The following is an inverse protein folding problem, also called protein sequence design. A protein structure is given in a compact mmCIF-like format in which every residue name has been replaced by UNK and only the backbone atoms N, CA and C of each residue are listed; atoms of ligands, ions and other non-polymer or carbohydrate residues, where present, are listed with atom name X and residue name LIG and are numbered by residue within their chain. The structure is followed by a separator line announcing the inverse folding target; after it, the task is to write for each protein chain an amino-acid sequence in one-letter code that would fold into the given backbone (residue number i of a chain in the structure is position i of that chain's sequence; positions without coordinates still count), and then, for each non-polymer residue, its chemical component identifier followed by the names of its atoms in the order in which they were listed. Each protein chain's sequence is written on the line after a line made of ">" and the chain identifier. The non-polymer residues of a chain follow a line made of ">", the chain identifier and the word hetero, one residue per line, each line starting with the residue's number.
data_IF_031958778505
#
_entry.id   IF_031958778505
#
_cell.length_a   1.000
_cell.length_b   1.000
_cell.length_c   1.000
_cell.angle_alpha   90.00
_cell.angle_beta   90.00
_cell.angle_gamma   90.00
#
_symmetry.space_group_name_H-M   'P 1'
#
loop_
_entity.id
_entity.type
_entity.pdbx_description
1 polymer ?
#
# COMPACT_ATOMS: atom_id res chain seq x y z
N UNK A 1 20.21 -21.27 -49.57
CA UNK A 1 18.47 -22.08 -48.94
C UNK A 1 18.28 -21.68 -47.85
N UNK A 2 18.16 -20.50 -47.67
CA UNK A 2 17.07 -20.15 -47.14
C UNK A 2 16.28 -20.78 -45.56
N UNK A 3 16.64 -20.84 -44.57
CA UNK A 3 16.17 -21.14 -43.32
C UNK A 3 15.28 -19.63 -42.55
N UNK A 4 13.91 -19.36 -42.74
CA UNK A 4 13.62 -18.50 -42.12
C UNK A 4 13.13 -18.36 -40.77
N UNK A 5 13.85 -17.29 -39.64
CA UNK A 5 13.69 -17.04 -38.72
C UNK A 5 12.14 -16.34 -38.25
N UNK A 6 10.69 -16.95 -38.08
CA UNK A 6 9.83 -16.63 -37.69
C UNK A 6 10.03 -15.20 -36.43
N UNK A 7 10.00 -14.20 -37.10
CA UNK A 7 9.90 -13.43 -35.25
C UNK A 7 8.66 -13.01 -34.91
N UNK A 8 7.79 -14.05 -34.35
CA UNK A 8 6.45 -13.35 -33.98
C UNK A 8 6.54 -12.22 -33.06
N UNK A 9 5.85 -11.08 -33.57
CA UNK A 9 5.30 -9.67 -33.21
C UNK A 9 4.19 -9.62 -32.03
N UNK A 10 4.89 -9.22 -30.54
CA UNK A 10 3.82 -9.51 -29.55
C UNK A 10 3.16 -8.32 -29.38
N UNK A 11 2.11 -7.83 -30.26
CA UNK A 11 1.51 -6.61 -30.19
C UNK A 11 0.88 -6.15 -27.94
N UNK A 12 1.46 -5.17 -27.86
CA UNK A 12 1.12 -4.65 -26.48
C UNK A 12 -0.54 -4.53 -26.68
N UNK A 13 -1.04 -4.97 -25.34
CA UNK A 13 -2.35 -4.44 -24.42
C UNK A 13 -2.06 -3.43 -23.86
N UNK A 14 -2.36 -2.22 -24.03
CA UNK A 14 -2.52 -1.18 -22.97
C UNK A 14 -3.67 -1.74 -21.99
N UNK A 15 -2.97 -1.66 -20.94
CA UNK A 15 -3.86 -1.70 -19.60
C UNK A 15 -4.03 -0.16 -19.02
N UNK A 16 -5.41 -0.18 -19.06
CA UNK A 16 -6.26 0.94 -18.67
C UNK A 16 -6.23 1.01 -16.85
N UNK A 17 -6.02 2.24 -16.48
CA UNK A 17 -6.00 2.37 -14.31
C UNK A 17 -7.09 2.19 -14.22
N UNK A 18 -7.84 1.70 -13.09
CA UNK A 18 -8.78 1.76 -12.20
C UNK A 18 -9.32 3.11 -12.06
N UNK A 19 -10.42 3.24 -11.96
CA UNK A 19 -11.37 4.53 -11.12
C UNK A 19 -11.14 4.58 -9.79
N UNK A 20 -10.52 5.58 -9.61
CA UNK A 20 -10.60 6.06 -8.34
C UNK A 20 -11.36 6.86 -7.99
N UNK A 21 -12.66 6.29 -7.74
CA UNK A 21 -14.01 7.13 -6.81
C UNK A 21 -14.10 6.90 -5.03
N UNK A 22 -14.53 7.88 -4.45
CA UNK A 22 -15.34 7.53 -3.35
C UNK A 22 -14.02 7.88 -1.82
N UNK A 23 -13.86 9.12 -1.86
CA UNK A 23 -13.70 9.49 -0.38
C UNK A 23 -14.72 11.08 -0.27
N UNK A 24 -15.57 11.42 -0.04
CA UNK A 24 -16.25 12.91 0.55
C UNK A 24 -17.00 11.96 2.02
N UNK A 25 -16.04 12.29 2.91
CA UNK A 25 -16.41 12.86 4.02
C UNK A 25 -16.54 14.08 5.03
N UNK A 26 -17.48 14.16 5.44
CA UNK A 26 -17.90 15.99 6.26
C UNK A 26 -17.12 17.05 6.55
N UNK A 27 -16.56 17.72 5.88
CA UNK A 27 -15.54 19.13 5.90
C UNK A 27 -16.50 19.85 6.76
N UNK A 28 -16.12 20.65 7.39
CA UNK A 28 -17.09 21.82 8.48
C UNK A 28 -17.27 23.09 7.53
N UNK A 29 -18.79 23.47 7.01
CA UNK A 29 -18.97 24.19 6.26
C UNK A 29 -18.91 25.71 6.41
N UNK A 30 -18.02 26.38 7.53
CA UNK A 30 -17.48 27.44 7.41
C UNK A 30 -16.07 27.52 7.31
N UNK A 31 -15.05 26.35 6.64
CA UNK A 31 -13.89 26.68 5.76
C UNK A 31 -14.15 26.40 4.47
N UNK A 32 -15.13 24.92 4.16
CA UNK A 32 -15.28 25.03 2.74
C UNK A 32 -15.54 26.57 2.42
N UNK A 33 -16.42 27.23 2.86
CA UNK A 33 -16.48 28.55 1.86
C UNK A 33 -15.68 29.19 1.30
N UNK A 34 -14.76 29.59 2.16
CA UNK A 34 -13.41 30.11 1.75
C UNK A 34 -12.52 29.51 0.90
N UNK A 35 -12.47 28.51 1.18
CA UNK A 35 -11.82 27.26 0.25
C UNK A 35 -12.17 26.86 -0.80
N UNK A 36 -13.71 26.73 -0.96
CA UNK A 36 -13.99 26.55 -2.72
C UNK A 36 -14.44 28.32 -3.09
N UNK A 37 -14.73 29.31 -2.70
CA UNK A 37 -14.30 30.60 -3.24
C UNK A 37 -12.55 30.71 -3.64
N UNK A 38 -11.66 30.48 -2.65
CA UNK A 38 -10.47 30.63 -3.37
C UNK A 38 -9.64 29.77 -4.19
N UNK A 39 -10.37 28.10 -4.18
CA UNK A 39 -10.32 27.40 -5.35
C UNK A 39 -11.07 27.85 -6.41
N UNK A 40 -12.20 28.64 -6.44
CA UNK A 40 -13.13 29.34 -7.68
C UNK A 40 -12.19 30.09 -8.48
N UNK A 41 -11.63 31.53 -7.43
CA UNK A 41 -10.51 31.95 -7.73
C UNK A 41 -9.26 32.00 -8.47
N UNK A 42 -9.04 30.41 -7.67
CA UNK A 42 -7.69 30.18 -8.73
C UNK A 42 -8.49 29.32 -9.93
N UNK A 43 -9.17 28.89 -10.48
CA UNK A 43 -9.86 28.45 -11.26
C UNK A 43 -10.04 29.40 -12.47
N UNK A 44 -10.60 30.77 -11.86
CA UNK A 44 -11.13 31.44 -12.83
C UNK A 44 -9.81 32.42 -13.18
N UNK A 45 -8.62 32.61 -12.38
CA UNK A 45 -7.84 32.78 -12.70
C UNK A 45 -7.03 31.96 -13.79
N UNK A 46 -7.03 30.59 -13.30
CA UNK A 46 -6.35 29.81 -14.63
C UNK A 46 -7.06 29.98 -15.62
N UNK A 47 -8.43 29.94 -15.95
CA UNK A 47 -9.21 29.99 -17.06
C UNK A 47 -8.56 31.28 -17.55
N UNK A 48 -8.94 32.45 -16.79
CA UNK A 48 -8.30 33.29 -17.72
C UNK A 48 -7.02 33.33 -17.93
N UNK A 49 -6.07 32.95 -17.18
CA UNK A 49 -4.65 33.00 -18.02
C UNK A 49 -4.52 32.19 -19.32
N UNK A 50 -5.44 30.90 -19.31
CA UNK A 50 -5.40 29.84 -20.60
C UNK A 50 -6.21 30.58 -21.25
N UNK A 51 -7.19 31.51 -21.39
CA UNK A 51 -7.88 32.70 -21.96
C UNK A 51 -6.91 33.05 -22.75
N UNK A 52 -6.51 34.56 -21.95
CA UNK A 52 -5.30 34.81 -22.40
C UNK A 52 -4.27 34.80 -23.29
N UNK A 53 -3.94 33.04 -22.94
CA UNK A 53 -2.91 32.73 -23.72
C UNK A 53 -3.49 32.23 -25.20
N UNK A 54 -4.62 31.52 -25.38
CA UNK A 54 -5.64 31.35 -26.27
C UNK A 54 -5.58 32.47 -27.09
N UNK A 55 -6.13 33.37 -26.41
CA UNK A 55 -6.09 35.16 -27.43
C UNK A 55 -4.74 35.57 -28.02
N UNK A 56 -3.30 35.41 -27.10
CA UNK A 56 -2.31 35.87 -27.18
C UNK A 56 -1.68 35.09 -28.64
N UNK A 57 -2.10 33.63 -28.43
CA UNK A 57 -1.68 32.95 -29.79
C UNK A 57 -2.81 33.29 -30.80
N UNK A 58 -3.86 33.60 -30.59
CA UNK A 58 -4.65 33.69 -31.90
C UNK A 58 -4.51 35.38 -32.29
N UNK A 59 -3.95 36.42 -31.11
CA UNK A 59 -3.33 37.09 -31.29
C UNK A 59 -2.13 37.34 -32.64
N UNK A 60 -1.46 36.29 -31.94
CA UNK A 60 0.11 35.94 -32.58
C UNK A 60 -0.19 35.66 -34.04
N UNK A 61 -1.27 34.92 -34.18
CA UNK A 61 -1.36 33.80 -35.23
C UNK A 61 -2.26 35.37 -36.33
N UNK A 62 -3.22 36.04 -35.43
CA UNK A 62 -3.52 36.81 -36.63
C UNK A 62 -2.49 38.10 -37.02
N UNK A 63 -1.68 38.36 -36.14
CA UNK A 63 -0.50 39.21 -36.97
C UNK A 63 0.75 38.55 -37.97
N UNK A 64 0.81 37.31 -37.51
CA UNK A 64 1.28 36.63 -38.19
C UNK A 64 0.80 36.29 -39.89
N UNK A 65 -0.53 36.21 -39.64
CA UNK A 65 -1.65 35.92 -41.13
C UNK A 65 -1.66 37.80 -41.68
N UNK A 66 -1.66 38.66 -41.00
CA UNK A 66 -1.66 39.78 -41.50
C UNK A 66 -0.60 40.33 -41.95
N UNK A 67 0.51 40.11 -41.29
CA UNK A 67 2.29 40.12 -42.08
C UNK A 67 2.53 39.60 -43.52
N UNK A 68 1.65 38.44 -43.33
CA UNK A 68 2.03 37.41 -44.69
C UNK A 68 0.86 38.52 -45.57
N UNK A 69 -0.46 39.27 -45.34
CA UNK A 69 -1.51 39.17 -45.75
C UNK A 69 -0.82 40.94 -46.64
N UNK A 70 -0.44 41.94 -45.93
CA UNK A 70 0.60 42.55 -45.87
C UNK A 70 1.41 42.40 -47.15
N UNK A 71 1.79 41.70 -47.45
CA UNK A 71 2.91 41.68 -48.48
C UNK A 71 4.70 42.27 -48.12
N UNK A 72 4.82 42.70 -46.88
CA UNK A 72 6.31 43.40 -46.00
C UNK A 72 6.89 42.54 -46.02
N UNK A 73 6.97 41.44 -46.80
CA UNK A 73 8.31 40.29 -47.06
C UNK A 73 9.18 41.08 -47.35
N UNK A 74 9.44 42.29 -47.80
CA UNK A 74 10.58 42.58 -49.08
C UNK A 74 11.24 44.25 -47.87
N UNK A 75 11.37 44.57 -46.39
CA UNK A 75 11.81 45.37 -46.45
C UNK A 75 12.40 45.21 -44.78
N UNK A 76 12.60 44.08 -44.45
CA UNK A 76 13.83 43.72 -43.27
C UNK A 76 15.15 43.55 -44.13
N UNK A 77 15.11 43.76 -44.99
CA UNK A 77 16.37 44.00 -45.78
C UNK A 77 17.30 45.43 -45.76
N UNK A 78 16.42 46.45 -44.55
CA UNK A 78 16.98 47.78 -44.33
C UNK A 78 16.95 47.78 -42.95
N UNK A 79 17.45 47.27 -42.00
CA UNK A 79 17.78 47.73 -40.80
C UNK A 79 19.38 47.63 -40.06
N UNK A 80 20.27 47.30 -41.34
CA UNK A 80 21.30 47.35 -40.55
C UNK A 80 22.15 48.63 -40.07
N UNK A 81 21.36 48.73 -38.74
CA UNK A 81 22.03 49.52 -37.77
C UNK A 81 22.58 48.62 -37.10
N UNK A 82 24.17 49.13 -36.84
CA UNK A 82 25.42 48.51 -36.20
C UNK A 82 25.19 48.29 -34.94
N UNK A 83 24.70 47.26 -34.63
CA UNK A 83 24.67 46.70 -33.36
C UNK A 83 26.06 46.90 -32.79
N UNK A 84 26.06 47.63 -31.48
CA UNK A 84 27.19 47.76 -30.92
C UNK A 84 27.94 46.68 -30.73
N UNK A 85 29.44 46.75 -30.81
CA UNK A 85 30.08 45.31 -30.28
C UNK A 85 29.67 44.58 -28.78
N UNK A 86 29.57 45.76 -28.36
CA UNK A 86 28.60 45.63 -26.97
C UNK A 86 27.63 44.67 -26.82
N UNK A 87 26.39 45.23 -27.26
CA UNK A 87 24.96 44.72 -27.58
C UNK A 87 25.40 43.26 -27.83
N UNK A 88 26.16 43.19 -28.88
CA UNK A 88 26.22 41.94 -29.41
C UNK A 88 27.11 40.72 -28.33
N UNK A 89 27.94 41.24 -28.17
CA UNK A 89 28.69 40.84 -26.55
C UNK A 89 28.02 40.17 -25.17
N UNK A 90 26.93 40.97 -25.46
CA UNK A 90 25.67 40.64 -24.44
C UNK A 90 25.08 39.74 -24.78
N UNK A 91 24.65 39.94 -25.85
CA UNK A 91 23.27 38.88 -26.45
C UNK A 91 24.30 37.53 -26.67
N UNK A 92 25.64 37.64 -26.89
CA UNK A 92 26.40 35.88 -26.60
C UNK A 92 26.44 35.43 -25.61
N UNK A 93 26.75 36.69 -24.71
CA UNK A 93 26.85 36.07 -22.82
C UNK A 93 25.72 35.76 -22.68
N UNK A 94 24.07 36.35 -22.97
CA UNK A 94 23.16 35.82 -22.22
C UNK A 94 22.44 34.43 -23.03
N UNK A 95 23.29 34.03 -24.58
CA UNK A 95 22.79 32.78 -25.02
C UNK A 95 24.40 31.87 -24.47
N UNK A 96 25.07 32.32 -24.08
CA UNK A 96 26.24 31.13 -23.56
C UNK A 96 26.09 31.03 -21.82
N UNK A 97 25.08 31.77 -21.49
CA UNK A 97 24.11 31.36 -19.97
C UNK A 97 23.17 30.48 -20.14
N UNK A 98 22.25 31.41 -20.78
CA UNK A 98 21.36 29.62 -21.44
C UNK A 98 21.68 28.69 -22.00
N UNK A 99 22.79 28.35 -22.64
CA UNK A 99 23.47 27.18 -22.89
C UNK A 99 23.94 26.56 -21.99
N UNK A 100 24.73 27.24 -20.75
CA UNK A 100 25.12 26.46 -19.86
C UNK A 100 24.17 26.46 -18.80
N UNK A 101 22.80 27.23 -18.31
CA UNK A 101 21.65 26.94 -17.85
C UNK A 101 20.80 25.16 -18.02
N UNK A 102 21.09 25.30 -19.74
CA UNK A 102 20.18 24.00 -20.06
C UNK A 102 21.32 22.57 -20.20
N UNK A 103 22.41 23.13 -19.97
CA UNK A 103 23.48 21.68 -19.91
C UNK A 103 23.09 21.69 -18.61
N UNK A 104 23.47 22.25 -17.99
CA UNK A 104 23.27 22.04 -15.87
C UNK A 104 22.29 21.54 -16.16
N UNK A 105 20.47 21.92 -16.48
CA UNK A 105 18.95 20.87 -15.81
C UNK A 105 19.05 20.02 -16.50
N UNK A 106 20.04 19.91 -17.89
CA UNK A 106 19.99 18.40 -18.45
C UNK A 106 20.75 17.00 -17.76
N UNK A 107 22.12 17.72 -17.30
CA UNK A 107 22.99 16.84 -16.74
C UNK A 107 22.18 16.54 -14.99
N UNK A 108 21.39 17.48 -14.71
CA UNK A 108 20.74 17.58 -13.22
C UNK A 108 19.97 16.11 -13.74
N UNK A 109 18.75 16.44 -14.67
CA UNK A 109 18.07 15.71 -14.87
C UNK A 109 18.30 14.44 -14.98
N UNK A 110 19.23 13.94 -15.91
CA UNK A 110 19.91 12.72 -15.82
C UNK A 110 20.45 11.78 -15.44
N UNK A 111 21.25 12.60 -14.07
CA UNK A 111 21.63 12.43 -13.09
C UNK A 111 20.49 12.29 -11.78
N UNK A 112 19.27 12.48 -11.72
CA UNK A 112 18.17 12.55 -10.97
C UNK A 112 17.52 11.23 -11.52
N UNK A 113 17.43 11.10 -12.71
CA UNK A 113 16.40 10.07 -13.42
C UNK A 113 17.50 8.94 -12.92
N UNK A 114 18.41 8.41 -13.06
CA UNK A 114 19.36 7.34 -13.07
C UNK A 114 19.81 7.22 -11.50
N UNK A 115 19.13 8.22 -10.31
CA UNK A 115 19.19 7.93 -8.96
C UNK A 115 17.77 7.55 -9.10
N UNK A 116 16.89 7.93 -9.65
CA UNK A 116 15.34 7.80 -9.39
C UNK A 116 14.96 6.24 -9.57
N UNK A 117 16.33 5.80 -10.99
CA UNK A 117 15.68 4.41 -11.35
C UNK A 117 16.85 3.36 -10.16
N UNK A 118 17.67 4.13 -9.55
CA UNK A 118 18.21 3.44 -8.59
C UNK A 118 17.53 2.72 -6.96
N UNK A 119 16.46 3.91 -6.67
CA UNK A 119 15.93 3.58 -5.78
C UNK A 119 15.01 2.88 -5.97
N UNK A 120 14.99 1.57 -4.91
CA UNK A 120 14.53 0.60 -5.14
C UNK A 120 12.62 0.88 -4.01
N UNK A 121 11.85 0.25 -4.50
CA UNK A 121 10.42 0.79 -3.51
C UNK A 121 10.62 -0.03 -2.48
N UNK A 122 11.69 -0.53 -1.68
CA UNK A 122 11.87 -0.99 -0.42
C UNK A 122 12.21 0.35 0.00
N UNK A 123 13.69 1.04 -0.57
CA UNK A 123 14.35 2.24 -0.09
C UNK A 123 13.64 2.98 -0.37
N UNK A 124 12.26 3.77 -1.17
CA UNK A 124 11.76 4.58 -1.18
C UNK A 124 10.99 4.83 0.17
N UNK A 125 10.53 3.59 0.52
CA UNK A 125 9.30 3.00 1.60
C UNK A 125 10.70 3.68 3.21
N UNK A 126 11.78 3.34 3.24
CA UNK A 126 12.74 3.38 4.35
C UNK A 126 12.80 4.98 4.20
N UNK A 127 13.04 5.62 3.10
CA UNK A 127 13.11 7.35 3.28
C UNK A 127 11.71 7.92 3.83
N UNK A 128 10.67 7.37 2.97
CA UNK A 128 9.53 7.92 3.57
C UNK A 128 9.09 7.91 5.38
N UNK A 129 9.41 6.56 5.75
CA UNK A 129 9.52 6.88 7.02
C UNK A 129 10.82 7.64 7.79
N UNK A 130 11.89 7.83 7.21
CA UNK A 130 12.47 8.67 7.95
C UNK A 130 12.14 10.13 7.99
N UNK A 131 11.50 10.67 6.79
CA UNK A 131 11.36 11.50 6.30
C UNK A 131 9.75 12.04 7.11
N UNK A 132 8.64 11.29 7.30
CA UNK A 132 7.87 11.35 8.57
C UNK A 132 8.63 11.13 9.97
N UNK A 133 9.42 10.97 9.76
CA UNK A 133 10.14 10.71 11.67
C UNK A 133 10.82 12.31 11.51
N UNK A 134 11.52 12.54 10.59
CA UNK A 134 11.81 13.78 10.66
C UNK A 134 11.23 14.83 10.98
N UNK A 135 9.77 14.51 9.80
CA UNK A 135 8.73 16.01 9.93
C UNK A 135 8.05 15.82 11.91
N UNK A 136 7.98 14.89 12.22
CA UNK A 136 7.49 14.82 13.76
C UNK A 136 8.41 15.51 14.88
N UNK A 137 9.64 14.83 14.93
CA UNK A 137 10.73 15.72 15.69
C UNK A 137 10.57 16.71 15.50
N UNK A 138 10.36 17.71 13.98
CA UNK A 138 10.73 18.76 14.01
C UNK A 138 9.34 19.51 14.56
N UNK A 139 8.11 18.76 13.87
CA UNK A 139 6.92 19.67 14.53
C UNK A 139 6.72 19.42 16.17
N UNK A 140 7.42 17.94 16.63
CA UNK A 140 7.44 18.08 18.34
C UNK A 140 8.51 19.35 18.99
N UNK A 141 9.58 19.79 18.15
CA UNK A 141 10.48 20.52 18.29
C UNK A 141 10.04 21.93 18.24
N UNK A 142 8.65 22.29 17.55
CA UNK A 142 8.26 23.22 17.04
C UNK A 142 6.91 23.89 18.14
N UNK A 143 7.11 22.68 18.51
CA UNK A 143 5.59 22.59 19.69
C UNK A 143 6.08 22.98 21.27
N UNK A 144 7.46 22.50 21.48
CA UNK A 144 8.48 22.63 22.35
C UNK A 144 8.36 23.75 22.44
N UNK A 145 9.04 24.28 21.58
CA UNK A 145 9.48 25.67 21.55
C UNK A 145 8.17 27.13 21.94
N UNK A 146 6.82 26.68 21.61
CA UNK A 146 5.44 27.23 21.31
C UNK A 146 5.07 26.66 22.85
N UNK A 147 5.60 26.10 23.56
CA UNK A 147 4.86 25.99 24.82
C UNK A 147 3.91 24.84 24.79
N UNK A 148 3.47 24.20 23.67
CA UNK A 148 2.05 23.30 23.63
C UNK A 148 2.47 21.55 23.77
N UNK A 149 1.80 21.53 24.50
CA UNK A 149 1.45 19.61 24.97
C UNK A 149 1.00 19.48 23.82
N UNK A 150 1.99 18.54 22.84
CA UNK A 150 1.44 17.67 21.77
C UNK A 150 0.83 16.88 22.14
N UNK A 151 1.01 15.86 22.94
CA UNK A 151 -0.10 15.10 23.76
C UNK A 151 -1.41 15.12 23.41
N UNK A 152 -1.54 16.01 24.23
CA UNK A 152 -2.85 16.56 24.71
C UNK A 152 -3.78 16.69 23.40
N UNK A 153 -2.78 17.29 22.06
CA UNK A 153 -3.62 17.80 20.86
C UNK A 153 -4.00 16.58 19.80
N UNK A 154 -2.68 16.12 20.09
CA UNK A 154 -3.28 14.13 19.78
C UNK A 154 -3.68 13.47 19.92
N UNK A 155 -4.38 13.53 21.63
CA UNK A 155 -5.50 12.62 22.07
C UNK A 155 -7.11 13.58 21.55
N UNK A 156 -7.11 14.87 21.68
CA UNK A 156 -8.04 15.81 20.68
C UNK A 156 -8.25 14.87 19.50
N UNK A 157 -7.42 14.62 18.51
CA UNK A 157 -7.78 14.03 17.83
C UNK A 157 -8.34 13.03 17.65
N UNK A 158 -8.38 11.90 18.76
CA UNK A 158 -8.83 10.93 18.86
C UNK A 158 -10.15 10.70 18.59
N UNK A 159 -11.47 9.95 17.76
CA UNK A 159 -12.65 10.18 17.98
C UNK A 159 -12.66 8.87 18.89
N UNK A 160 -14.09 8.79 19.38
CA UNK A 160 -14.54 7.68 20.48
C UNK A 160 -14.65 6.72 19.52
N UNK A 161 -14.64 6.18 18.51
CA UNK A 161 -15.02 4.56 17.69
C UNK A 161 -13.60 4.63 17.50
N UNK A 162 -12.95 5.21 17.09
CA UNK A 162 -11.41 5.04 17.54
C UNK A 162 -10.31 4.52 18.23
N UNK A 163 -11.36 5.13 19.03
CA UNK A 163 -10.53 4.54 21.17
C UNK A 163 -11.42 3.28 20.78
N UNK A 164 -12.57 3.30 20.85
CA UNK A 164 -12.94 1.54 21.20
C UNK A 164 -12.43 0.84 19.96
N UNK A 165 -11.96 0.91 19.02
CA UNK A 165 -11.30 0.11 18.11
C UNK A 165 -9.99 -0.23 18.33
N UNK A 166 -9.50 0.90 18.85
CA UNK A 166 -7.98 0.61 19.22
C UNK A 166 -8.11 -0.25 20.83
N UNK A 167 -8.79 -0.19 22.03
CA UNK A 167 -9.08 -0.98 23.22
C UNK A 167 -9.76 -2.23 22.56
N UNK A 168 -10.51 -2.68 21.58
CA UNK A 168 -10.67 -3.66 21.41
C UNK A 168 -9.56 -4.65 20.33
N UNK A 169 -8.84 -4.12 19.80
CA UNK A 169 -7.54 -4.40 19.35
C UNK A 169 -6.33 -4.78 20.44
N UNK A 170 -6.41 -3.68 21.44
CA UNK A 170 -5.29 -3.75 22.52
C UNK A 170 -6.24 -5.28 23.27
N UNK A 171 -6.73 -5.10 23.91
CA UNK A 171 -8.02 -6.59 24.48
C UNK A 171 -7.40 -7.87 23.65
N UNK A 172 -7.99 -7.63 22.33
CA UNK A 172 -7.48 -8.86 21.96
C UNK A 172 -6.30 -9.51 21.52
N UNK A 173 -5.39 -8.11 21.44
CA UNK A 173 -3.77 -8.21 21.53
C UNK A 173 -2.92 -9.28 22.84
N UNK A 174 -4.00 -8.59 24.18
CA UNK A 174 -3.34 -8.95 25.68
C UNK A 174 -4.39 -10.67 25.37
N UNK A 175 -5.78 -11.02 24.85
CA UNK A 175 -6.02 -12.44 24.61
C UNK A 175 -5.08 -13.50 24.29
N UNK A 176 -3.94 -12.78 23.13
CA UNK A 176 -3.61 -13.75 22.19
C UNK A 176 -1.94 -13.40 22.84
N UNK A 177 -1.47 -12.54 23.80
CA UNK A 177 -0.36 -12.84 24.53
C UNK A 177 -0.42 -13.99 25.89
N UNK A 178 -0.70 -14.43 25.59
CA UNK A 178 -0.90 -16.00 25.90
C UNK A 178 0.27 -17.14 25.36
N UNK A 179 1.25 -17.63 25.09
CA UNK A 179 2.36 -18.43 24.87
C UNK A 179 2.34 -19.79 25.56
N UNK A 180 2.04 -19.97 26.08
CA UNK A 180 1.68 -20.91 27.53
C UNK A 180 1.03 -22.38 26.72
N UNK A 181 1.64 -23.38 26.93
CA UNK A 181 1.06 -24.12 25.92
C UNK A 181 0.36 -25.41 27.17
N UNK A 182 -0.79 -25.44 27.12
CA UNK A 182 -1.68 -25.92 28.08
C UNK A 182 -2.25 -27.36 27.34
N UNK A 183 -2.62 -27.54 26.04
CA UNK A 183 -3.30 -28.86 25.88
C UNK A 183 -3.03 -28.41 24.04
N UNK A 184 -3.30 -29.68 23.42
CA UNK A 184 -3.07 -29.43 22.14
C UNK A 184 -4.53 -29.13 21.62
N UNK A 185 -5.38 -29.44 22.45
CA UNK A 185 -7.16 -29.03 21.58
C UNK A 185 -6.88 -27.02 21.65
N UNK A 186 -6.77 -26.47 22.40
CA UNK A 186 -6.32 -24.91 22.94
C UNK A 186 -5.40 -24.56 21.78
N UNK A 187 -3.82 -25.63 21.73
CA UNK A 187 -3.02 -24.96 21.00
C UNK A 187 -3.94 -24.95 19.54
N UNK A 188 -4.62 -26.22 18.69
CA UNK A 188 -5.44 -26.28 17.63
C UNK A 188 -6.20 -25.43 17.60
N UNK A 189 -6.98 -25.14 18.63
CA UNK A 189 -7.91 -24.04 18.70
C UNK A 189 -7.42 -22.06 18.11
N UNK A 190 -6.27 -22.16 18.93
CA UNK A 190 -5.55 -21.10 18.41
C UNK A 190 -4.90 -20.81 17.40
N UNK A 191 -4.18 -21.91 16.46
CA UNK A 191 -4.02 -21.99 15.27
C UNK A 191 -4.76 -21.67 14.07
N UNK A 192 -6.17 -22.62 14.46
CA UNK A 192 -7.33 -22.49 13.69
C UNK A 192 -7.95 -20.95 13.72
N UNK A 193 -7.62 -20.44 14.88
CA UNK A 193 -8.47 -18.69 14.98
C UNK A 193 -7.23 -17.47 14.22
N UNK A 194 -5.88 -18.19 14.16
CA UNK A 194 -4.77 -17.18 13.25
C UNK A 194 -5.20 -17.21 12.10
N UNK A 195 -5.66 -18.59 11.42
CA UNK A 195 -6.01 -18.57 9.90
C UNK A 195 -6.76 -18.27 9.75
N UNK A 196 -8.49 -18.30 10.48
CA UNK A 196 -9.50 -17.36 10.26
C UNK A 196 -9.19 -15.83 9.71
N UNK A 197 -8.40 -15.38 10.71
CA UNK A 197 -7.60 -13.93 10.47
C UNK A 197 -6.86 -13.68 8.85
N UNK A 198 -6.53 -14.65 8.82
CA UNK A 198 -5.83 -14.81 7.50
C UNK A 198 -6.23 -14.72 5.77
N UNK A 199 -7.14 -15.99 6.23
CA UNK A 199 -8.19 -16.09 5.37
C UNK A 199 -8.96 -14.85 4.42
N UNK A 200 -8.87 -14.56 3.50
CA UNK A 200 -9.62 -13.14 2.89
C UNK A 200 -10.67 -14.47 1.77
N UNK A 201 -11.99 -13.91 2.17
CA UNK A 201 -13.06 -14.84 0.98
C UNK A 201 -12.98 -13.54 -0.41
N UNK A 202 -13.00 -14.32 -1.44
CA UNK A 202 -13.81 -13.95 -2.75
C UNK A 202 -15.07 -13.32 -2.38
N UNK A 203 -15.53 -12.65 -1.68
CA UNK A 203 -16.82 -11.85 -2.36
C UNK A 203 -17.30 -11.81 -3.87
N UNK A 204 -16.53 -11.96 -4.58
CA UNK A 204 -17.36 -11.40 -6.15
C UNK A 204 -17.99 -12.75 -6.61
N UNK A 205 -16.87 -14.30 -6.42
CA UNK A 205 -17.02 -15.57 -6.36
C UNK A 205 -18.03 -15.77 -6.00
N UNK A 206 -18.15 -15.84 -5.34
CA UNK A 206 -19.66 -16.24 -3.44
C UNK A 206 -20.56 -14.86 -4.07
N UNK A 207 -20.62 -14.15 -4.57
CA UNK A 207 -22.03 -12.67 -5.16
C UNK A 207 -22.12 -13.28 -6.00
N UNK A 208 -21.45 -13.92 -7.16
CA UNK A 208 -22.03 -15.00 -8.32
C UNK A 208 -22.58 -15.86 -8.14
N UNK A 209 -22.38 -16.66 -7.25
CA UNK A 209 -22.86 -18.07 -6.68
C UNK A 209 -24.28 -17.75 -6.04
N UNK A 210 -24.45 -17.05 -5.57
CA UNK A 210 -25.18 -16.07 -4.92
C UNK A 210 -26.56 -15.69 -5.92
N UNK A 211 -25.69 -15.45 -7.17
CA UNK A 211 -26.82 -14.46 -8.02
C UNK A 211 -27.92 -15.80 -8.31
N UNK A 212 -26.81 -16.87 -8.86
CA UNK A 212 -27.10 -18.02 -9.69
C UNK A 212 -28.53 -18.78 -8.94
N UNK A 213 -28.14 -19.00 -7.35
CA UNK A 213 -29.26 -19.65 -6.68
C UNK A 213 -30.16 -19.21 -6.32
N UNK A 214 -30.12 -17.19 -6.29
CA UNK A 214 -31.36 -17.39 -6.31
C UNK A 214 -32.47 -16.48 -7.91
N UNK A 215 -31.30 -16.81 -8.53
CA UNK A 215 -32.52 -17.07 -9.68
C UNK A 215 -32.33 -14.83 -9.96
N UNK A 216 -31.09 -14.29 -10.05
CA UNK A 216 -30.78 -13.06 -10.23
C UNK A 216 -30.11 -12.53 -11.49
N UNK A 217 -30.07 -11.60 -12.26
CA UNK A 217 -29.19 -11.31 -13.50
C UNK A 217 -27.32 -11.59 -12.52
N UNK A 218 -26.64 -11.86 -13.43
CA UNK A 218 -25.03 -11.92 -13.50
C UNK A 218 -24.96 -10.35 -13.42
N UNK A 219 -24.26 -10.09 -12.10
CA UNK A 219 -23.38 -8.48 -11.44
C UNK A 219 -24.39 -7.75 -10.45
N UNK A 220 -25.72 -8.24 -10.69
CA UNK A 220 -26.76 -7.68 -9.78
C UNK A 220 -26.39 -7.18 -8.18
N UNK A 221 -25.40 -8.43 -7.67
CA UNK A 221 -25.47 -8.36 -6.06
C UNK A 221 -23.87 -7.20 -6.08
N UNK A 222 -22.82 -7.64 -7.31
CA UNK A 222 -21.75 -7.03 -6.92
C UNK A 222 -21.65 -5.55 -7.56
N UNK A 223 -22.60 -4.71 -8.08
CA UNK A 223 -23.02 -3.56 -8.24
C UNK A 223 -23.85 -3.03 -7.18
N UNK A 224 -24.33 -3.65 -6.17
CA UNK A 224 -25.21 -2.79 -5.03
C UNK A 224 -24.64 -1.96 -4.04
N UNK A 225 -23.38 -1.63 -3.97
CA UNK A 225 -23.09 -0.35 -3.66
C UNK A 225 -23.12 0.77 -4.23
N UNK A 226 -24.20 1.55 -3.99
CA UNK A 226 -24.54 2.82 -4.19
C UNK A 226 -25.50 3.34 -3.37
N UNK A 227 -25.17 4.46 -2.50
CA UNK A 227 -25.25 4.78 -1.33
C UNK A 227 -26.46 5.51 -1.18
N UNK A 228 -26.60 6.03 -2.40
CA UNK A 228 -28.14 6.96 -3.08
C UNK A 228 -29.45 6.05 -3.34
N UNK A 229 -29.08 4.88 -3.71
CA UNK A 229 -30.03 3.90 -4.01
C UNK A 229 -30.66 3.47 -2.42
N UNK A 230 -32.13 3.44 -1.59
CA UNK A 230 -32.51 3.52 -0.54
C UNK A 230 -32.56 1.74 -0.75
N UNK A 231 -32.29 0.99 0.46
CA UNK A 231 -32.67 -0.19 0.85
C UNK A 231 -33.90 -0.72 -0.24
N UNK A 232 -34.10 -1.01 -1.03
CA UNK A 232 -35.03 -1.91 -1.49
C UNK A 232 -35.28 -3.07 -1.31
N UNK A 233 -36.01 -3.46 -0.06
CA UNK A 233 -36.61 -5.07 0.34
C UNK A 233 -35.85 -6.13 -0.04
N UNK A 234 -35.39 -6.86 0.46
CA UNK A 234 -34.80 -8.45 -0.08
C UNK A 234 -36.02 -8.69 -0.65
N UNK A 235 -36.47 -8.42 -1.64
CA UNK A 235 -37.19 -9.33 -2.66
C UNK A 235 -37.21 -10.69 -2.07
N UNK A 236 -37.93 -11.59 -1.31
CA UNK A 236 -37.53 -13.15 -1.35
C UNK A 236 -38.08 -13.35 -2.85
N UNK A 237 -37.11 -12.98 -4.12
CA UNK A 237 -37.30 -14.37 -4.93
C UNK A 237 -37.45 -15.70 -4.76
N UNK A 238 -38.32 -16.10 -4.68
CA UNK A 238 -38.51 -18.02 -4.87
C UNK A 238 -38.17 -18.11 -5.94
N UNK A 239 -36.91 -19.29 -6.12
CA UNK A 239 -35.96 -19.34 -7.30
C UNK A 239 -37.10 -20.58 -8.52
N UNK A 240 -37.57 -19.43 -8.98
CA UNK A 240 -38.71 -19.88 -9.90
C UNK A 240 -38.26 -20.75 -11.13
N UNK A 241 -37.09 -21.36 -11.70
CA UNK A 241 -36.40 -22.49 -12.11
C UNK A 241 -36.26 -23.75 -11.44
N UNK A 242 -36.84 -25.06 -11.97
CA UNK A 242 -36.11 -26.43 -11.04
C UNK A 242 -34.81 -26.06 -11.16
N UNK A 243 -33.58 -25.39 -12.39
CA UNK A 243 -32.29 -25.25 -11.80
C UNK A 243 -31.45 -24.48 -10.90
N UNK A 244 -32.58 -23.06 -10.74
CA UNK A 244 -32.25 -22.30 -10.03
C UNK A 244 -32.87 -22.91 -8.32
N UNK A 245 -33.76 -23.42 -8.20
CA UNK A 245 -34.07 -24.16 -6.96
C UNK A 245 -33.04 -25.51 -6.53
N UNK A 246 -32.10 -26.16 -7.53
CA UNK A 246 -31.23 -26.73 -7.19
C UNK A 246 -29.92 -26.40 -6.83
N UNK A 247 -29.77 -25.33 -7.58
CA UNK A 247 -28.65 -23.61 -7.42
C UNK A 247 -28.87 -23.19 -6.35
N UNK A 248 -29.99 -23.17 -5.36
CA UNK A 248 -30.44 -22.30 -4.02
C UNK A 248 -30.02 -23.94 -3.06
N UNK A 249 -30.41 -24.53 -3.01
CA UNK A 249 -30.00 -25.88 -2.53
C UNK A 249 -28.71 -26.11 -2.40
N UNK A 250 -27.91 -26.00 -3.43
CA UNK A 250 -26.64 -26.02 -3.53
C UNK A 250 -25.52 -24.76 -2.71
N UNK A 251 -26.26 -24.05 -2.66
CA UNK A 251 -26.04 -22.98 -1.98
C UNK A 251 -25.61 -22.84 -0.28
N UNK A 252 -27.05 -22.94 -0.03
CA UNK A 252 -27.76 -23.30 1.22
C UNK A 252 -28.48 -24.86 1.84
N UNK A 253 -26.82 -25.36 1.70
CA UNK A 253 -27.20 -26.96 1.67
C UNK A 253 -27.49 -27.66 3.38
N UNK A 254 -28.30 -28.22 3.64
CA UNK A 254 -28.61 -28.28 5.05
C UNK A 254 -27.82 -29.86 5.27
N UNK A 255 -27.74 -30.35 6.62
CA UNK A 255 -27.15 -31.45 7.51
C UNK A 255 -27.37 -32.94 6.35
N UNK A 256 -29.00 -32.57 6.07
CA UNK A 256 -29.72 -34.25 5.48
C UNK A 256 -29.21 -34.12 3.86
N UNK A 257 -28.99 -33.08 3.24
CA UNK A 257 -28.67 -32.82 1.44
C UNK A 257 -27.66 -34.32 1.17
N UNK A 258 -28.19 -34.71 0.29
CA UNK A 258 -27.49 -35.61 -0.67
C UNK A 258 -27.11 -35.16 -1.64
N UNK A 259 -26.70 -33.90 -2.32
CA UNK A 259 -25.80 -33.89 -2.84
C UNK A 259 -24.27 -33.36 -2.24
N UNK A 260 -23.52 -34.55 -2.48
CA UNK A 260 -22.13 -34.81 -1.66
C UNK A 260 -20.99 -35.21 -2.91
N UNK A 261 -20.45 -34.49 -3.19
CA UNK A 261 -18.80 -35.12 -3.72
C UNK A 261 -19.41 -34.73 -5.12
N UNK A 262 -20.27 -33.29 -5.50
CA UNK A 262 -20.05 -32.96 -7.02
C UNK A 262 -18.87 -31.78 -6.81
N UNK A 263 -18.88 -30.75 -6.02
CA UNK A 263 -17.62 -29.92 -6.21
C UNK A 263 -16.42 -30.08 -6.75
N UNK A 264 -16.23 -29.82 -8.08
CA UNK A 264 -15.32 -29.84 -8.69
C UNK A 264 -14.08 -28.17 -8.62
N UNK A 265 -13.24 -27.85 -7.49
CA UNK A 265 -12.89 -26.66 -7.20
C UNK A 265 -11.88 -26.22 -8.41
N UNK A 266 -11.30 -24.96 -8.28
CA UNK A 266 -10.98 -24.67 -9.53
C UNK A 266 -9.15 -24.94 -9.28
N UNK A 267 -8.26 -24.85 -10.09
CA UNK A 267 -7.30 -24.95 -9.94
C UNK A 267 -6.34 -23.84 -9.26
N UNK A 268 -7.24 -22.93 -9.19
CA UNK A 268 -6.75 -21.30 -8.59
C UNK A 268 -6.90 -21.65 -6.95
N UNK A 269 -7.96 -22.46 -6.74
CA UNK A 269 -8.78 -22.52 -5.37
C UNK A 269 -7.10 -23.58 -4.61
N UNK A 270 -7.42 -24.86 -5.35
CA UNK A 270 -6.33 -25.91 -4.77
C UNK A 270 -5.06 -24.83 -4.87
N UNK A 271 -4.49 -24.24 -5.63
CA UNK A 271 -2.97 -23.74 -5.33
C UNK A 271 -3.32 -22.80 -3.98
N UNK A 272 -4.12 -21.99 -4.07
CA UNK A 272 -4.62 -21.31 -2.60
C UNK A 272 -4.20 -21.84 -1.21
N UNK A 273 -4.51 -23.08 -1.57
CA UNK A 273 -4.87 -24.04 -0.24
C UNK A 273 -3.47 -24.88 -0.39
N UNK A 274 -2.87 -25.07 -0.79
CA UNK A 274 -1.53 -25.67 -1.05
C UNK A 274 -0.71 -24.65 -0.78
N UNK A 275 -0.65 -23.29 -0.84
CA UNK A 275 0.13 -22.55 -0.63
C UNK A 275 -0.01 -22.25 0.89
N UNK A 276 -0.98 -22.02 0.97
CA UNK A 276 -1.42 -22.07 2.98
C UNK A 276 -0.09 -23.26 3.65
N UNK A 277 -0.61 -24.54 2.96
CA UNK A 277 -0.17 -25.69 3.75
C UNK A 277 1.24 -25.76 3.74
N UNK A 278 1.94 -25.01 2.41
CA UNK A 278 3.50 -25.39 2.73
C UNK A 278 3.85 -23.88 3.33
N UNK A 279 3.12 -22.68 4.00
CA UNK A 279 3.45 -21.72 4.75
C UNK A 279 3.50 -22.49 5.87
N UNK A 280 2.37 -22.83 6.69
CA UNK A 280 2.01 -23.49 7.90
C UNK A 280 3.35 -24.64 8.34
N UNK A 281 3.77 -25.57 7.22
CA UNK A 281 4.80 -26.67 7.37
C UNK A 281 6.04 -25.72 7.97
N UNK A 282 6.24 -24.98 7.50
CA UNK A 282 7.74 -23.73 7.46
C UNK A 282 7.45 -23.02 8.59
N UNK A 283 6.25 -22.46 8.95
CA UNK A 283 5.75 -21.84 10.46
C UNK A 283 5.96 -23.18 11.44
N UNK A 284 5.68 -24.77 11.54
CA UNK A 284 6.18 -25.46 12.32
C UNK A 284 7.45 -26.01 12.27
N UNK A 285 8.19 -25.74 11.37
CA UNK A 285 9.90 -26.08 11.34
C UNK A 285 10.29 -25.14 12.11
N UNK A 286 10.24 -23.62 11.94
CA UNK A 286 10.88 -22.69 12.31
C UNK A 286 10.31 -22.50 14.09
N UNK A 287 9.38 -23.44 14.64
CA UNK A 287 8.60 -23.56 15.71
C UNK A 287 10.04 -23.45 16.86
N UNK A 288 10.60 -24.44 16.70
CA UNK A 288 11.85 -24.82 17.59
C UNK A 288 13.07 -23.68 17.21
N UNK A 289 13.64 -22.72 17.91
CA UNK A 289 14.66 -21.57 17.13
C UNK A 289 15.86 -21.66 17.92
N UNK A 290 16.75 -21.97 18.09
CA UNK A 290 18.31 -22.00 17.95
C UNK A 290 18.36 -20.60 18.83
N UNK A 291 18.82 -20.85 20.48
CA UNK A 291 19.29 -19.48 21.32
C UNK A 291 20.62 -19.25 20.55
N UNK A 292 20.74 -17.87 20.99
CA UNK A 292 21.69 -17.40 20.65
C UNK A 292 23.34 -17.61 21.65
N UNK A 293 22.41 -17.37 22.98
CA UNK A 293 23.44 -17.22 24.44
C UNK A 293 23.95 -18.42 24.66
N UNK A 294 23.71 -19.92 23.69
CA UNK A 294 23.79 -21.20 24.40
C UNK A 294 25.88 -21.79 24.13
N UNK A 295 26.07 -20.47 23.45
CA UNK A 295 27.54 -21.12 22.66
C UNK A 295 28.65 -19.99 23.51
N UNK A 296 28.33 -19.05 23.94
CA UNK A 296 29.07 -18.59 24.99
C UNK A 296 29.47 -18.62 26.78
N UNK A 297 28.78 -19.61 26.99
CA UNK A 297 28.86 -20.69 28.43
C UNK A 297 30.05 -21.32 28.85
N UNK A 298 30.50 -21.89 29.80
CA UNK A 298 31.19 -22.66 30.20
C UNK A 298 30.74 -23.88 29.62
N UNK A 299 31.57 -24.81 29.41
CA UNK A 299 31.27 -26.41 28.34
C UNK A 299 30.90 -27.45 29.01
N UNK A 300 30.16 -27.28 30.24
CA UNK A 300 29.67 -28.60 30.79
C UNK A 300 28.88 -30.32 30.35
N UNK A 301 29.56 -30.02 28.75
CA UNK A 301 28.65 -31.09 28.57
C UNK A 301 30.33 -31.84 27.06
N UNK A 302 30.37 -33.03 27.01
CA UNK A 302 31.08 -33.79 25.67
C UNK A 302 30.93 -33.87 24.85
N UNK A 303 29.46 -34.22 24.47
CA UNK A 303 28.55 -34.86 23.30
C UNK A 303 26.98 -33.86 23.29
N UNK A 304 26.48 -33.60 22.30
CA UNK A 304 25.12 -33.08 21.82
C UNK A 304 24.01 -33.47 23.02
N UNK A 305 23.94 -34.92 22.93
CA UNK A 305 23.00 -35.60 23.63
C UNK A 305 23.04 -34.78 25.45
N UNK A 306 24.54 -35.22 25.70
CA UNK A 306 24.78 -34.19 27.30
C UNK A 306 24.56 -32.92 26.96
N UNK A 307 24.79 -32.17 26.16
CA UNK A 307 23.96 -30.77 26.64
C UNK A 307 22.58 -30.55 26.62
N UNK A 308 21.49 -31.60 25.72
CA UNK A 308 20.61 -31.50 25.73
C UNK A 308 20.00 -31.72 27.12
N UNK A 309 20.64 -33.20 27.74
CA UNK A 309 20.33 -33.43 29.11
C UNK A 309 20.77 -32.41 29.98
N UNK A 310 22.12 -32.05 30.07
CA UNK A 310 22.26 -30.92 31.24
C UNK A 310 20.81 -29.62 31.29
N UNK A 311 21.03 -29.19 30.15
CA UNK A 311 19.70 -28.40 29.73
C UNK A 311 18.56 -28.91 30.23
N UNK A 312 17.61 -29.87 30.12
CA UNK A 312 17.28 -29.95 30.83
C UNK A 312 16.87 -30.32 32.25
N UNK A 313 18.16 -30.76 32.81
CA UNK A 313 18.36 -30.69 34.13
C UNK A 313 18.15 -29.46 34.71
N UNK A 314 18.99 -28.39 34.19
CA UNK A 314 19.16 -26.55 34.45
C UNK A 314 18.07 -26.63 34.11
N UNK A 315 16.92 -26.81 33.31
CA UNK A 315 15.37 -25.99 33.52
C UNK A 315 14.80 -26.71 34.86
N UNK A 316 14.97 -27.56 35.20
CA UNK A 316 14.26 -27.95 36.74
C UNK A 316 15.12 -27.72 38.01
N UNK A 317 16.15 -27.60 37.85
CA UNK A 317 16.66 -27.57 39.42
C UNK A 317 18.14 -26.37 39.47
N UNK A 318 18.15 -25.67 38.29
CA UNK A 318 18.94 -24.48 38.47
C UNK A 318 18.18 -23.42 39.69
N UNK A 319 16.89 -23.48 39.56
CA UNK A 319 16.30 -22.65 40.90
C UNK A 319 16.42 -23.02 41.72
N UNK A 320 16.98 -24.24 42.55
CA UNK A 320 17.30 -24.80 43.91
C UNK A 320 18.74 -24.91 44.07
N UNK A 321 19.39 -24.68 43.18
CA UNK A 321 21.22 -25.08 42.90
C UNK A 321 21.90 -23.40 42.83
N UNK A 322 21.00 -22.91 42.57
CA UNK A 322 21.75 -21.60 42.45
C UNK A 322 23.27 -20.63 43.66
N UNK A 323 23.35 -21.14 45.19
CA UNK A 323 23.32 -21.14 45.70
C UNK A 323 25.06 -22.34 45.85
N UNK A 324 24.83 -23.32 45.29
CA UNK A 324 26.39 -24.19 45.05
C UNK A 324 26.72 -23.85 44.12
N UNK A 325 25.81 -23.01 43.08
CA UNK A 325 26.87 -22.74 41.89
C UNK A 325 27.49 -21.77 41.91
N UNK A 326 26.79 -21.21 43.01
CA UNK A 326 27.91 -19.45 43.29
C UNK A 326 29.12 -19.62 44.47
N UNK A 327 29.18 -20.53 45.05
CA UNK A 327 29.78 -20.97 46.33
C UNK A 327 30.94 -22.00 44.94
N UNK A 328 30.55 -22.99 44.47
CA UNK A 328 31.56 -23.12 43.39
C UNK A 328 32.21 -22.57 42.42
N UNK A 329 31.88 -21.24 41.94
CA UNK A 329 32.19 -19.95 41.34
C UNK A 329 33.17 -18.97 42.18
N UNK A 330 32.79 -19.13 43.64
CA UNK A 330 33.91 -18.35 44.53
C UNK A 330 34.82 -19.22 45.03
N UNK A 331 34.88 -20.30 44.98
CA UNK A 331 36.25 -21.55 44.83
C UNK A 331 35.61 -21.95 46.58
N UNK A 332 34.32 -22.40 46.15
CA UNK A 332 34.38 -23.77 47.46
C UNK A 332 34.77 -23.00 49.23
N UNK A 333 34.80 -21.76 49.24
CA UNK A 333 34.37 -21.58 50.88
C UNK A 333 33.05 -21.29 51.18
N UNK A 334 33.14 -22.28 52.43
CA UNK A 334 31.43 -22.61 53.17
C UNK A 334 31.41 -21.28 53.79
#
# INVERSE_FOLDING_TARGET
>A
MLSADHVHVVFGRCRTPPQAAQALGDWPLNTLHSDLSSMATQISDAAQAAGQAVMDVAEAAGEFVETMATGESTTAAARVGLVTLEERKAKMEQLRAKMRSSSQANRASLIEEHSKAKTSARETARLEKQRKLAEMLRTKADAEERGEDVEREKNWEWTIEENENWEKKLARKARRADFEFHDDAHAARRRYKKDLDQIKPDLVAYNRQKEVAMGLAPGSLVTAFNPTAGSSSAMQVVPTSQQQQIAAENLYRDANSMLYGDSKPSEEDIDRVVGKINQDIDKKGKFSRKRLNEDEGDITYINERNRVFNKKIARYYDKYTTEIRASFERGTAL
#
